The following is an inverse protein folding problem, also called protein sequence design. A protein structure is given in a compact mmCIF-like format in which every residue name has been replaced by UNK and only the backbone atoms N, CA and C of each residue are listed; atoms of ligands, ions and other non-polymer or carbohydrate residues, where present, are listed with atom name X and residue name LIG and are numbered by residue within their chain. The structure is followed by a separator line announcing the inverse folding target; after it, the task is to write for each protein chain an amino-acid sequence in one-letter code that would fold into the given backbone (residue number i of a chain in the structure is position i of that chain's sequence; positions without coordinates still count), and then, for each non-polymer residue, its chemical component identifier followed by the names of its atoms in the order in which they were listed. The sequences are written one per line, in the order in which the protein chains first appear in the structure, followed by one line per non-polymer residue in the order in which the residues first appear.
data_IF_406070283308
#
_entry.id   IF_406070283308
#
_cell.length_a   1.000
_cell.length_b   1.000
_cell.length_c   1.000
_cell.angle_alpha   90.00
_cell.angle_beta   90.00
_cell.angle_gamma   90.00
#
_symmetry.space_group_name_H-M   'P 1'
#
loop_
_entity.id
_entity.type
_entity.pdbx_description
1 polymer ?
#
# COMPACT_ATOMS: atom_id res chain seq x y z
N UNK A 1 -32.59 -21.62 -38.32
CA UNK A 1 -33.14 -20.57 -37.07
C UNK A 1 -32.09 -21.33 -35.84
N UNK A 2 -30.94 -20.23 -36.25
CA UNK A 2 -30.19 -21.17 -34.88
C UNK A 2 -30.31 -19.91 -33.65
N UNK A 3 -30.83 -20.55 -32.63
CA UNK A 3 -30.70 -18.92 -31.23
C UNK A 3 -29.24 -19.47 -30.40
N UNK A 4 -28.23 -18.47 -30.75
CA UNK A 4 -26.90 -18.26 -30.61
C UNK A 4 -27.04 -17.77 -29.40
N UNK A 5 -27.23 -18.36 -28.24
CA UNK A 5 -27.16 -17.32 -26.75
C UNK A 5 -26.11 -16.80 -26.42
N UNK A 6 -26.31 -15.00 -26.01
CA UNK A 6 -25.61 -14.41 -25.83
C UNK A 6 -24.63 -15.07 -24.89
N UNK A 7 -23.46 -15.20 -25.06
CA UNK A 7 -22.54 -15.31 -23.77
C UNK A 7 -22.24 -14.41 -23.62
N UNK A 8 -22.46 -13.64 -22.85
CA UNK A 8 -21.94 -12.62 -21.43
C UNK A 8 -20.82 -12.84 -21.44
N UNK A 9 -19.99 -11.82 -21.87
CA UNK A 9 -18.91 -11.73 -22.57
C UNK A 9 -18.05 -11.71 -21.07
N UNK A 10 -16.91 -12.85 -20.97
CA UNK A 10 -16.18 -13.40 -19.93
C UNK A 10 -15.93 -12.17 -19.33
N UNK A 11 -16.24 -11.31 -18.29
CA UNK A 11 -15.95 -10.14 -17.57
C UNK A 11 -14.37 -9.90 -18.01
N UNK A 12 -14.55 -8.11 -18.55
CA UNK A 12 -13.51 -7.60 -18.73
C UNK A 12 -12.07 -7.81 -17.86
N UNK A 13 -10.81 -8.50 -18.54
CA UNK A 13 -10.01 -8.91 -18.03
C UNK A 13 -9.06 -7.57 -17.00
N UNK A 14 -9.38 -6.31 -17.19
CA UNK A 14 -9.51 -5.40 -16.73
C UNK A 14 -10.51 -5.20 -14.85
N UNK A 15 -11.76 -5.45 -15.54
CA UNK A 15 -12.38 -5.67 -14.13
C UNK A 15 -11.84 -6.38 -13.22
N UNK A 16 -11.59 -7.90 -13.59
CA UNK A 16 -11.77 -8.99 -13.10
C UNK A 16 -10.18 -8.47 -12.32
N UNK A 17 -8.76 -7.89 -12.65
CA UNK A 17 -8.16 -7.41 -12.35
C UNK A 17 -8.15 -6.44 -11.00
N UNK A 18 -9.45 -5.87 -11.14
CA UNK A 18 -9.52 -4.49 -11.04
C UNK A 18 -10.39 -5.12 -9.20
N UNK A 19 -11.09 -6.06 -9.47
CA UNK A 19 -11.55 -6.95 -8.16
C UNK A 19 -10.42 -7.83 -7.62
N UNK A 20 -10.06 -8.41 -8.38
CA UNK A 20 -8.69 -8.94 -7.53
C UNK A 20 -7.62 -7.81 -6.72
N UNK A 21 -7.08 -6.47 -7.18
CA UNK A 21 -6.79 -5.94 -6.67
C UNK A 21 -7.62 -5.03 -5.55
N UNK A 22 -8.72 -4.70 -5.19
CA UNK A 22 -10.18 -4.36 -4.10
C UNK A 22 -9.77 -5.33 -3.20
N UNK A 23 -10.07 -6.73 -3.40
CA UNK A 23 -9.77 -7.87 -2.68
C UNK A 23 -8.25 -7.44 -1.30
N UNK A 24 -7.48 -7.58 -2.69
CA UNK A 24 -5.83 -7.58 -1.43
C UNK A 24 -5.97 -6.51 -0.64
N UNK A 25 -6.70 -5.13 -1.29
CA UNK A 25 -6.64 -3.24 -0.70
C UNK A 25 -7.12 -4.05 0.90
N UNK A 26 -8.34 -4.94 1.03
CA UNK A 26 -8.76 -5.47 2.24
C UNK A 26 -7.51 -6.46 3.19
N UNK A 27 -7.41 -7.19 2.45
CA UNK A 27 -6.25 -7.80 3.29
C UNK A 27 -5.27 -6.95 3.81
N UNK A 28 -4.98 -6.22 3.01
CA UNK A 28 -3.79 -5.08 3.30
C UNK A 28 -4.19 -4.08 4.26
N UNK A 29 -5.39 -3.21 4.51
CA UNK A 29 -5.89 -2.54 5.50
C UNK A 29 -5.64 -3.44 6.92
N UNK A 30 -6.25 -4.50 7.07
CA UNK A 30 -6.31 -5.74 7.93
C UNK A 30 -4.53 -5.89 8.42
N UNK A 31 -3.60 -6.23 7.90
CA UNK A 31 -2.45 -5.95 7.45
C UNK A 31 -1.64 -5.25 8.20
N UNK A 32 -2.14 -3.61 7.78
CA UNK A 32 -1.85 -2.46 8.33
C UNK A 32 -1.79 -2.85 10.11
N UNK A 33 -3.34 -2.67 9.99
CA UNK A 33 -3.94 -2.92 11.55
C UNK A 33 -3.17 -3.65 12.13
N UNK A 34 -2.67 -4.56 12.01
CA UNK A 34 -2.09 -5.61 12.50
C UNK A 34 -0.55 -5.44 13.11
N UNK A 35 0.19 -4.36 12.31
CA UNK A 35 1.29 -3.79 12.39
C UNK A 35 2.04 -4.69 11.65
N UNK A 36 1.27 -5.79 10.59
CA UNK A 36 2.78 -6.33 9.99
C UNK A 36 3.68 -6.35 9.45
N UNK A 37 4.36 -6.58 9.19
CA UNK A 37 5.82 -6.00 8.35
C UNK A 37 5.61 -5.95 6.95
N UNK A 38 5.81 -4.87 6.34
CA UNK A 38 5.97 -4.95 5.22
C UNK A 38 4.60 -4.20 4.04
N UNK A 39 3.47 -4.13 5.35
CA UNK A 39 2.03 -4.09 4.90
C UNK A 39 1.33 -2.97 4.50
N UNK A 40 2.56 -2.04 4.86
CA UNK A 40 2.06 -0.51 3.90
C UNK A 40 2.80 -0.43 3.00
N UNK A 41 3.71 -0.80 2.67
CA UNK A 41 4.32 -0.86 1.32
C UNK A 41 3.55 -1.48 0.71
N UNK A 42 2.97 -3.03 0.93
CA UNK A 42 2.54 -3.72 -0.30
C UNK A 42 0.98 -2.79 0.06
N UNK A 43 0.14 -2.83 0.79
CA UNK A 43 -0.79 -1.65 0.56
C UNK A 43 -0.65 0.03 -0.54
N UNK A 44 0.32 0.32 -0.31
CA UNK A 44 0.55 1.28 -0.98
C UNK A 44 1.09 0.78 -2.88
N UNK A 45 1.46 -0.81 -2.83
CA UNK A 45 1.77 -1.00 -3.98
C UNK A 45 0.46 -1.60 -4.85
N UNK A 46 -0.48 -2.00 -4.05
CA UNK A 46 -1.97 -2.39 -3.97
C UNK A 46 -2.58 -1.20 -4.48
N UNK A 47 -2.44 0.09 -4.17
CA UNK A 47 -3.53 1.50 -4.63
C UNK A 47 -2.47 2.15 -5.49
N UNK A 48 -1.51 1.91 -6.17
CA UNK A 48 -1.11 2.22 -7.55
C UNK A 48 -1.26 1.35 -8.51
N UNK A 49 -1.45 -0.25 -8.18
CA UNK A 49 -1.93 -0.75 -9.03
C UNK A 49 -3.45 -0.44 -9.42
N UNK A 50 -4.44 -0.13 -8.45
CA UNK A 50 -5.95 -0.06 -8.77
C UNK A 50 -5.89 1.18 -9.92
N UNK A 51 -5.50 2.44 -9.52
CA UNK A 51 -5.19 3.60 -9.89
C UNK A 51 -4.94 3.65 -11.39
N UNK A 52 -3.51 2.86 -11.42
CA UNK A 52 -2.99 2.27 -13.60
C UNK A 52 -4.28 1.88 -14.30
N UNK A 53 -4.71 0.95 -13.27
CA UNK A 53 -6.26 -0.16 -13.86
C UNK A 53 -7.17 0.81 -14.20
N UNK A 54 -7.05 1.74 -13.45
CA UNK A 54 -8.79 2.61 -13.25
C UNK A 54 -8.63 3.30 -14.74
N UNK A 55 -7.16 4.28 -14.55
CA UNK A 55 -6.96 5.07 -15.48
C UNK A 55 -6.78 4.59 -16.67
N UNK A 56 -6.46 3.24 -16.85
CA UNK A 56 -6.11 2.68 -18.16
C UNK A 56 -7.28 2.18 -19.01
N UNK A 57 -8.35 2.21 -18.54
CA UNK A 57 -9.96 1.89 -19.09
C UNK A 57 -11.03 2.66 -18.38
N UNK A 58 -11.08 3.79 -17.73
CA UNK A 58 -12.02 5.20 -17.70
C UNK A 58 -12.91 5.19 -18.60
N UNK A 59 -13.01 4.95 -19.75
CA UNK A 59 -14.27 4.52 -21.00
C UNK A 59 -15.05 3.34 -20.09
N UNK A 60 -14.19 2.20 -20.14
CA UNK A 60 -15.49 0.62 -19.48
C UNK A 60 -15.51 1.32 -18.41
N UNK A 61 -15.25 2.20 -17.64
CA UNK A 61 -15.32 2.00 -16.49
C UNK A 61 -16.71 3.00 -16.44
N UNK A 62 -16.86 3.66 -17.11
CA UNK A 62 -17.70 5.05 -17.23
C UNK A 62 -17.40 6.29 -15.76
N UNK A 63 -15.65 6.41 -15.62
CA UNK A 63 -15.42 7.39 -15.35
C UNK A 63 -15.38 8.43 -16.21
N UNK A 64 -16.51 9.38 -16.18
CA UNK A 64 -16.19 10.49 -16.56
C UNK A 64 -15.35 11.93 -15.58
N UNK A 65 -15.19 13.12 -16.66
CA UNK A 65 -13.99 13.74 -15.99
C UNK A 65 -13.78 13.85 -14.29
N UNK A 66 -14.48 13.64 -13.50
CA UNK A 66 -14.54 13.77 -12.63
C UNK A 66 -13.88 12.32 -11.77
N UNK A 67 -12.62 11.81 -11.78
CA UNK A 67 -12.77 11.11 -11.29
C UNK A 67 -12.38 11.01 -9.41
N UNK A 68 -12.97 11.18 -8.56
CA UNK A 68 -13.27 11.58 -7.49
C UNK A 68 -11.91 10.27 -6.64
N UNK A 69 -12.83 9.18 -7.32
CA UNK A 69 -12.37 8.04 -6.65
C UNK A 69 -10.36 7.89 -6.69
N UNK A 70 -9.93 7.87 -7.49
CA UNK A 70 -8.43 8.60 -7.69
C UNK A 70 -7.88 9.41 -7.27
N UNK A 71 -8.43 10.82 -6.90
CA UNK A 71 -8.15 11.49 -5.41
C UNK A 71 -8.08 11.23 -4.44
N UNK A 72 -9.60 10.26 -4.13
CA UNK A 72 -8.91 9.60 -2.74
C UNK A 72 -8.16 8.39 -2.52
N UNK A 73 -8.02 7.75 -3.35
CA UNK A 73 -6.44 6.53 -4.23
C UNK A 73 -5.52 7.58 -3.39
N UNK A 74 -5.43 8.45 -3.76
CA UNK A 74 -3.68 10.13 -3.68
C UNK A 74 -3.74 10.43 -2.43
N UNK A 75 -4.96 10.49 -1.82
CA UNK A 75 -4.73 10.97 -0.17
C UNK A 75 -4.39 9.96 0.80
N UNK A 76 -5.01 8.87 0.35
CA UNK A 76 -4.62 7.45 1.32
C UNK A 76 -3.45 7.09 1.49
N UNK A 77 -2.89 7.17 -0.08
CA UNK A 77 -1.10 6.47 -0.81
C UNK A 77 -0.36 8.04 -0.12
N UNK A 78 -1.07 9.10 0.19
CA UNK A 78 -0.41 10.23 1.05
C UNK A 78 -0.09 9.52 2.41
N UNK A 79 -1.26 9.50 3.10
CA UNK A 79 -1.22 9.43 4.29
C UNK A 79 -0.32 8.29 4.80
N UNK A 80 -0.23 7.48 3.84
CA UNK A 80 0.81 6.17 3.82
C UNK A 80 2.29 6.63 3.90
N UNK A 81 2.33 7.85 3.39
CA UNK A 81 3.58 7.96 3.08
C UNK A 81 4.61 8.04 4.16
N UNK A 82 3.91 8.78 4.98
CA UNK A 82 4.79 9.42 6.27
C UNK A 82 5.09 7.66 6.80
N UNK A 83 4.20 7.34 6.96
CA UNK A 83 4.40 5.32 7.83
C UNK A 83 5.69 4.74 6.88
N UNK A 84 5.36 4.66 5.95
CA UNK A 84 6.12 4.06 4.54
C UNK A 84 8.17 4.80 4.78
N UNK A 85 7.89 5.92 5.10
CA UNK A 85 9.26 7.13 5.22
C UNK A 85 9.75 6.40 6.31
N UNK A 86 9.11 6.41 7.58
CA UNK A 86 9.29 5.64 9.06
C UNK A 86 10.01 3.91 8.86
N UNK A 87 9.06 3.38 8.00
CA UNK A 87 9.71 1.71 8.29
C UNK A 87 10.97 1.94 7.62
N UNK A 88 11.33 2.81 6.06
CA UNK A 88 12.41 2.90 5.16
C UNK A 88 13.11 3.57 6.10
N UNK A 89 13.25 4.16 6.94
CA UNK A 89 14.18 4.90 7.58
C UNK A 89 15.04 3.63 8.89
N UNK A 90 13.89 3.05 9.59
CA UNK A 90 14.25 2.17 10.36
C UNK A 90 15.31 1.12 9.98
N UNK A 91 14.73 0.63 8.87
CA UNK A 91 15.35 -0.20 8.00
C UNK A 91 16.92 0.30 7.60
N UNK A 92 16.86 1.08 7.17
CA UNK A 92 18.20 2.20 6.82
C UNK A 92 19.02 1.72 8.03
N UNK A 93 18.78 1.93 9.00
CA UNK A 93 19.35 2.53 10.29
C UNK A 93 19.94 1.38 11.00
N UNK A 94 19.07 0.15 10.76
CA UNK A 94 18.80 -1.74 11.00
C UNK A 94 20.12 -2.08 10.05
N UNK A 95 20.46 -1.72 8.69
CA UNK A 95 21.48 -1.73 7.82
C UNK A 95 22.84 -1.12 7.98
N UNK A 96 22.83 0.48 8.49
CA UNK A 96 23.39 1.16 8.57
C UNK A 96 24.43 0.46 10.19
N UNK A 97 23.94 0.37 11.08
CA UNK A 97 24.17 -0.69 12.49
C UNK A 97 24.79 -1.97 11.92
N UNK A 98 24.57 -2.61 11.38
CA UNK A 98 25.02 -4.03 10.90
C UNK A 98 26.09 -4.03 9.99
N UNK A 99 26.66 -3.30 9.59
CA UNK A 99 28.20 -2.77 8.93
C UNK A 99 28.89 -2.06 9.52
N UNK A 100 28.68 -1.47 11.28
CA UNK A 100 29.08 -1.36 12.03
C UNK A 100 30.20 -2.25 13.02
N UNK A 101 31.43 -2.26 12.97
CA UNK A 101 32.02 -3.44 14.24
C UNK A 101 30.92 -3.17 15.68
N UNK A 102 30.73 -4.07 15.90
CA UNK A 102 29.81 -3.93 17.53
C UNK A 102 30.74 -3.54 18.35
N UNK A 103 31.94 -3.29 18.54
CA UNK A 103 32.25 -2.63 20.03
C UNK A 103 31.98 -0.98 19.47
N UNK A 104 31.65 -0.46 18.58
CA UNK A 104 31.11 0.80 18.15
C UNK A 104 29.59 1.18 17.85
N UNK A 105 28.88 -0.05 18.22
CA UNK A 105 27.06 0.39 18.48
C UNK A 105 27.32 -0.14 19.92
N UNK A 106 27.32 1.57 20.82
CA UNK A 106 27.06 1.50 22.35
C UNK A 106 25.84 1.69 22.85
N UNK A 107 25.97 0.95 23.81
CA UNK A 107 24.49 1.40 24.69
C UNK A 107 23.44 1.17 24.31
N UNK A 108 22.26 1.40 24.34
CA UNK A 108 20.97 1.42 23.66
C UNK A 108 20.94 2.51 22.42
N UNK A 109 21.43 2.66 21.44
CA UNK A 109 21.71 3.64 20.31
C UNK A 109 20.96 2.86 18.94
N UNK A 110 20.97 1.07 19.26
CA UNK A 110 20.43 0.41 18.09
C UNK A 110 18.86 0.19 18.35
N UNK A 111 18.59 -0.18 19.64
CA UNK A 111 16.87 0.17 19.88
C UNK A 111 16.26 1.53 19.48
N UNK A 112 17.32 2.60 20.47
CA UNK A 112 16.83 4.00 19.76
C UNK A 112 16.15 4.11 18.58
N UNK A 113 17.14 3.84 17.61
CA UNK A 113 17.23 4.51 16.22
C UNK A 113 16.49 3.72 15.34
N UNK A 114 16.20 2.33 15.41
CA UNK A 114 15.45 1.13 15.15
C UNK A 114 13.72 1.26 15.62
N UNK A 115 13.69 1.19 16.66
CA UNK A 115 12.80 1.43 17.42
C UNK A 115 11.82 2.74 17.91
N UNK A 116 12.62 3.89 17.30
CA UNK A 116 11.73 5.51 17.45
C UNK A 116 11.35 5.72 16.18
N UNK A 117 12.37 5.09 15.08
CA UNK A 117 11.70 5.39 14.17
C UNK A 117 10.76 4.11 13.33
N UNK A 118 10.83 3.07 13.92
CA UNK A 118 9.23 2.20 13.96
C UNK A 118 8.18 2.55 14.84
N UNK A 119 8.80 3.03 15.81
CA UNK A 119 6.95 4.21 16.49
C UNK A 119 6.72 5.09 15.75
N UNK A 120 7.31 5.87 15.13
CA UNK A 120 6.92 7.06 14.81
C UNK A 120 5.23 6.45 13.47
N UNK A 121 5.82 5.49 13.33
CA UNK A 121 4.71 4.48 12.54
C UNK A 121 3.10 3.94 13.47
N UNK A 122 3.42 3.71 14.72
CA UNK A 122 2.51 3.53 15.69
C UNK A 122 1.60 4.82 16.16
N UNK A 123 2.55 5.98 16.34
CA UNK A 123 1.55 7.27 17.07
C UNK A 123 0.85 8.01 15.86
N UNK A 124 1.19 7.33 14.40
CA UNK A 124 -0.12 7.89 13.88
C UNK A 124 -1.11 6.91 13.56
N UNK A 125 -1.03 5.96 14.29
CA UNK A 125 -2.97 4.84 13.96
C UNK A 125 -2.97 5.17 15.72
N UNK A 126 -2.73 6.12 16.51
CA UNK A 126 -3.34 5.78 17.81
C UNK A 126 -3.70 7.08 18.55
N UNK A 127 -3.98 8.00 17.83
CA UNK A 127 -4.79 9.35 17.57
C UNK A 127 -5.65 10.32 16.82
N UNK A 128 -6.50 9.14 16.45
CA UNK A 128 -7.41 9.41 15.66
C UNK A 128 -8.88 8.20 15.64
#
# INVERSE_FOLDING_TARGET
MSRDGEREPPADPVQQALAEQVDNLLVWDRAVRANTEDAVHQMRVTIRKIRSLLQAAQDSFGLSDNTWILDELRELAAVLGAARDAEVLAQRYQQALDHLPPELVRGRVRERLVDEAGAAMRLGCSDR
#
